data_IF_951241655320
#
_entry.id   IF_951241655320
#
_cell.length_a   1.000
_cell.length_b   1.000
_cell.length_c   1.000
_cell.angle_alpha   90.00
_cell.angle_beta   90.00
_cell.angle_gamma   90.00
#
_symmetry.space_group_name_H-M   'P 1'
#
loop_
_entity.id
_entity.type
_entity.pdbx_description
1 polymer ?
#
# COMPACT_ATOMS: atom_id res chain seq x y z
N UNK A 1 -1.21 8.75 9.94
CA UNK A 1 -2.83 8.59 9.08
C UNK A 1 -1.94 8.11 7.55
N UNK A 2 -2.58 6.65 7.42
CA UNK A 2 -2.58 6.63 6.34
C UNK A 2 -3.50 7.32 4.92
N UNK A 3 -2.75 7.67 3.67
CA UNK A 3 -3.46 8.23 2.65
C UNK A 3 -3.61 7.37 1.78
N UNK A 4 -4.40 7.82 0.53
CA UNK A 4 -3.98 7.29 -0.46
C UNK A 4 -2.94 7.96 -1.79
N UNK A 5 -2.91 7.35 -2.28
CA UNK A 5 -1.52 7.38 -3.35
C UNK A 5 -1.87 8.91 -4.10
N UNK A 6 -3.11 8.84 -4.50
CA UNK A 6 -3.27 10.11 -5.32
C UNK A 6 -2.85 10.95 -5.61
N UNK A 7 -2.69 11.76 -3.90
CA UNK A 7 -2.53 13.50 -4.13
C UNK A 7 -0.77 13.27 -4.35
N UNK A 8 0.06 12.25 -3.63
CA UNK A 8 1.10 12.40 -3.80
C UNK A 8 1.64 11.79 -5.32
N UNK A 9 1.31 11.11 -6.20
CA UNK A 9 1.57 10.79 -6.84
C UNK A 9 1.23 11.53 -8.06
N UNK A 10 0.24 12.74 -7.99
CA UNK A 10 -0.01 14.01 -8.51
C UNK A 10 0.90 14.76 -8.64
N UNK A 11 1.43 15.17 -7.12
CA UNK A 11 2.86 15.76 -6.93
C UNK A 11 4.26 15.75 -7.81
N UNK A 12 4.32 14.33 -7.66
CA UNK A 12 5.32 14.19 -7.87
C UNK A 12 5.16 13.82 -9.64
N UNK A 13 4.29 13.90 -10.47
CA UNK A 13 4.20 13.77 -12.13
C UNK A 13 4.68 15.55 -12.23
N UNK A 14 4.09 16.19 -11.08
CA UNK A 14 4.02 17.83 -11.40
C UNK A 14 5.42 18.21 -11.26
N UNK A 15 6.18 17.62 -10.20
CA UNK A 15 7.14 18.23 -9.69
C UNK A 15 8.81 17.25 -10.70
N UNK A 16 8.65 16.44 -11.12
CA UNK A 16 9.17 15.60 -12.08
C UNK A 16 9.95 14.50 -11.31
N UNK A 17 9.90 13.89 -10.40
CA UNK A 17 9.94 13.50 -9.53
C UNK A 17 9.15 12.05 -9.15
N UNK A 18 9.73 11.04 -8.74
CA UNK A 18 8.97 9.75 -8.46
C UNK A 18 8.63 8.89 -7.26
N UNK A 19 7.65 8.75 -6.47
CA UNK A 19 7.60 8.07 -5.28
C UNK A 19 7.97 6.91 -5.38
N UNK A 20 9.01 6.40 -4.19
CA UNK A 20 9.46 4.92 -3.77
C UNK A 20 8.32 4.08 -3.19
N UNK A 21 8.21 2.71 -3.73
CA UNK A 21 7.36 1.64 -3.23
C UNK A 21 8.28 1.26 -2.75
N UNK A 22 8.38 0.48 -1.51
CA UNK A 22 9.25 -0.38 -0.68
C UNK A 22 8.44 -1.84 0.12
N UNK A 23 8.49 -2.95 -0.43
CA UNK A 23 8.38 -3.85 0.24
C UNK A 23 8.44 -4.29 1.70
N UNK A 24 7.48 -4.32 2.07
CA UNK A 24 7.55 -4.68 3.99
C UNK A 24 6.81 -6.23 4.01
N UNK A 25 7.66 -6.58 4.84
CA UNK A 25 7.54 -8.12 4.91
C UNK A 25 7.35 -8.22 6.56
N UNK A 26 7.55 -7.11 7.53
CA UNK A 26 7.86 -8.03 8.91
C UNK A 26 7.81 -6.40 9.85
N UNK A 27 8.19 -5.62 10.95
CA UNK A 27 7.66 -5.06 11.59
C UNK A 27 9.92 -4.36 11.46
N UNK A 28 10.64 -5.40 11.39
CA UNK A 28 11.65 -4.53 11.02
C UNK A 28 12.46 -3.72 9.79
N UNK A 29 11.64 -4.18 8.83
CA UNK A 29 11.54 -3.35 7.21
C UNK A 29 10.83 -2.44 7.33
N UNK A 30 9.81 -2.46 7.73
CA UNK A 30 8.73 -1.35 8.14
C UNK A 30 8.82 -0.41 8.89
N UNK A 31 9.69 -0.66 10.16
CA UNK A 31 10.39 0.50 10.73
C UNK A 31 11.53 1.22 10.39
N UNK A 32 12.19 0.36 9.60
CA UNK A 32 13.57 0.98 8.64
C UNK A 32 12.96 2.18 7.40
N UNK A 33 11.92 1.56 6.65
CA UNK A 33 11.31 2.10 5.63
C UNK A 33 10.72 3.57 6.04
N UNK A 34 9.94 3.91 7.20
CA UNK A 34 9.55 4.39 7.81
C UNK A 34 10.07 5.98 8.37
N UNK A 35 11.17 5.07 9.01
CA UNK A 35 12.09 5.93 9.90
C UNK A 35 13.33 6.69 9.20
N UNK A 36 13.29 6.11 7.96
CA UNK A 36 13.87 6.72 6.71
C UNK A 36 13.20 8.01 5.73
N UNK A 37 12.06 7.17 5.33
CA UNK A 37 11.18 8.45 5.05
C UNK A 37 10.61 9.36 5.77
N UNK A 38 10.89 9.53 7.17
CA UNK A 38 10.66 10.23 8.01
C UNK A 38 11.65 11.35 8.18
N UNK A 39 12.63 11.02 7.66
CA UNK A 39 14.21 11.67 8.36
C UNK A 39 14.59 12.51 6.60
N UNK A 40 13.97 12.04 5.61
CA UNK A 40 14.44 12.44 4.50
C UNK A 40 12.75 13.42 4.00
N UNK A 41 12.34 13.17 4.75
CA UNK A 41 10.39 13.76 4.35
C UNK A 41 10.58 13.67 3.40
N UNK A 42 10.14 12.19 2.82
CA UNK A 42 9.73 11.96 1.63
C UNK A 42 8.63 11.20 1.66
N UNK A 43 7.56 11.26 0.91
CA UNK A 43 6.26 10.51 0.77
C UNK A 43 6.75 9.02 0.75
N UNK A 44 5.99 8.15 0.99
CA UNK A 44 6.49 6.86 0.34
C UNK A 44 5.57 6.07 0.37
N UNK A 45 5.22 5.11 -0.35
CA UNK A 45 4.17 3.59 -0.98
C UNK A 45 5.08 2.17 -0.03
N UNK A 46 4.06 2.04 1.09
CA UNK A 46 4.85 0.32 1.45
C UNK A 46 3.55 -0.46 1.06
N UNK A 47 4.79 -1.27 0.16
CA UNK A 47 3.95 -2.42 -0.57
C UNK A 47 4.05 -3.71 -0.05
N UNK A 48 2.70 -4.45 -0.15
CA UNK A 48 2.45 -5.69 0.47
C UNK A 48 1.88 -6.65 -0.59
N UNK A 49 2.91 -7.64 -0.68
CA UNK A 49 1.62 -8.80 -1.65
C UNK A 49 1.32 -9.77 -0.81
N UNK A 50 0.67 -10.35 -1.43
CA UNK A 50 -0.66 -11.59 -0.77
C UNK A 50 0.65 -12.40 -0.16
N UNK A 51 1.43 -12.83 -0.46
CA UNK A 51 2.28 -13.65 -0.04
C UNK A 51 3.05 -13.26 1.60
N UNK A 52 3.18 -11.88 1.77
CA UNK A 52 4.25 -11.14 2.59
C UNK A 52 2.28 -10.99 3.57
N UNK A 53 1.68 -10.46 3.19
CA UNK A 53 0.15 -10.13 4.06
C UNK A 53 -0.26 -11.49 4.77
N UNK A 54 0.23 -12.36 4.24
CA UNK A 54 -0.36 -14.09 4.75
C UNK A 54 0.42 -14.60 6.02
N UNK A 55 2.43 -14.23 5.58
CA UNK A 55 3.10 -14.45 6.24
C UNK A 55 3.18 -13.28 7.95
N UNK A 56 2.66 -12.11 7.70
CA UNK A 56 2.65 -11.16 8.55
C UNK A 56 1.13 -11.88 9.47
N UNK A 57 0.36 -12.80 9.06
CA UNK A 57 -0.67 -13.32 10.00
C UNK A 57 -2.01 -12.81 9.21
N UNK A 58 -1.91 -11.71 8.27
CA UNK A 58 -3.29 -11.63 7.76
C UNK A 58 -3.37 -9.52 7.48
N UNK A 59 -3.77 -9.30 6.67
CA UNK A 59 -4.23 -7.70 6.56
C UNK A 59 -4.45 -6.92 7.83
N UNK A 60 -5.31 -7.42 8.14
CA UNK A 60 -5.55 -6.60 10.05
C UNK A 60 -4.28 -6.37 10.73
N UNK A 61 -3.72 -7.38 10.62
CA UNK A 61 -1.96 -7.06 11.45
C UNK A 61 -1.44 -6.38 10.54
N UNK A 62 -1.19 -6.14 9.37
CA UNK A 62 -0.46 -5.40 8.82
C UNK A 62 -1.16 -4.18 8.87
N UNK A 63 -2.14 -3.86 8.61
CA UNK A 63 -2.96 -2.89 9.36
C UNK A 63 -2.47 -1.52 10.42
N UNK A 64 -2.72 -3.08 10.97
CA UNK A 64 -2.05 -2.49 13.09
C UNK A 64 -1.25 -2.14 13.66
N UNK A 65 -0.23 -2.91 12.32
CA UNK A 65 1.22 -2.74 12.87
C UNK A 65 1.96 -1.52 12.21
N UNK A 66 1.48 -0.99 11.20
CA UNK A 66 1.57 0.26 9.94
C UNK A 66 1.14 1.38 11.11
N UNK A 67 0.05 1.65 11.25
CA UNK A 67 -0.84 2.63 11.96
C UNK A 67 0.05 2.76 13.43
N UNK A 68 -0.07 1.78 14.17
CA UNK A 68 0.87 1.72 15.33
C UNK A 68 2.26 2.32 15.05
N UNK A 69 2.79 2.05 14.54
CA UNK A 69 4.42 2.29 14.10
C UNK A 69 4.23 3.78 13.89
N UNK A 70 3.84 4.26 13.27
CA UNK A 70 3.49 5.68 12.71
C UNK A 70 2.98 6.70 13.70
N UNK A 71 2.04 6.23 14.73
CA UNK A 71 1.76 6.82 15.84
C UNK A 71 3.20 7.06 16.69
N UNK A 72 3.80 6.00 17.01
CA UNK A 72 5.00 5.61 18.00
C UNK A 72 6.27 6.61 17.62
N UNK A 73 6.09 6.73 15.99
CA UNK A 73 7.21 7.42 15.45
C UNK A 73 6.92 8.41 15.18
N UNK A 74 5.81 9.18 15.21
CA UNK A 74 5.59 10.14 14.74
C UNK A 74 5.20 10.97 13.41
N UNK A 75 4.96 9.82 12.41
CA UNK A 75 5.65 9.94 11.09
C UNK A 75 4.51 11.02 10.55
N UNK A 76 5.08 12.15 9.94
CA UNK A 76 4.34 13.30 8.88
C UNK A 76 4.24 13.37 7.76
N UNK A 77 5.05 12.52 7.31
CA UNK A 77 4.98 12.31 5.81
C UNK A 77 4.02 11.43 5.56
N UNK A 78 3.44 11.89 3.98
CA UNK A 78 2.35 11.09 3.68
C UNK A 78 3.06 9.38 3.33
N UNK A 79 1.84 8.75 3.73
CA UNK A 79 2.08 7.17 3.79
C UNK A 79 1.14 6.28 2.99
N UNK A 80 1.32 5.71 2.13
CA UNK A 80 0.21 5.05 1.54
C UNK A 80 0.67 2.97 1.72
N UNK A 81 -0.21 2.56 1.93
CA UNK A 81 -0.47 1.45 2.39
C UNK A 81 -0.91 0.25 1.29
N UNK A 82 -0.22 -0.03 -0.04
CA UNK A 82 -0.47 -0.58 -0.81
C UNK A 82 -0.58 -1.96 -0.85
N UNK A 83 -1.23 -2.45 -1.79
CA UNK A 83 -1.56 -4.58 -2.08
C UNK A 83 -1.16 -4.24 -3.20
N UNK A 84 0.26 -5.04 -3.90
CA UNK A 84 0.95 -5.12 -4.80
C UNK A 84 0.65 -6.29 -5.28
N UNK A 85 0.30 -6.64 -6.96
CA UNK A 85 -0.41 -7.77 -7.75
C UNK A 85 -1.44 -8.53 -6.44
N UNK A 86 -2.43 -8.08 -6.36
CA UNK A 86 -3.88 -8.73 -5.11
C UNK A 86 -4.28 -8.80 -6.17
N UNK A 87 -5.29 -10.18 -5.74
CA UNK A 87 -6.45 -11.32 -6.64
C UNK A 87 -7.45 -10.22 -6.20
N UNK A 88 -8.46 -10.72 -6.99
CA UNK A 88 -9.73 -9.59 -6.54
C UNK A 88 -10.18 -9.52 -5.17
N UNK A 89 -10.49 -10.98 -4.56
CA UNK A 89 -10.68 -11.46 -3.66
C UNK A 89 -9.50 -10.58 -1.77
N UNK A 90 -8.51 -10.56 -2.33
CA UNK A 90 -7.32 -10.04 -2.08
C UNK A 90 -7.39 -8.55 -1.51
N UNK A 91 -8.05 -7.88 -3.00
CA UNK A 91 -8.46 -6.52 -2.87
C UNK A 91 -9.20 -6.29 -2.31
N UNK A 92 -10.70 -6.30 -2.19
CA UNK A 92 -11.49 -6.51 -0.89
C UNK A 92 -11.37 -6.60 0.43
N UNK A 93 -10.46 -7.75 0.61
CA UNK A 93 -9.88 -8.09 2.33
C UNK A 93 -9.18 -7.04 2.91
N UNK A 94 -8.48 -6.26 1.22
CA UNK A 94 -7.42 -4.87 2.30
C UNK A 94 -8.03 -3.85 2.15
N UNK A 95 -9.30 -3.68 1.21
CA UNK A 95 -9.92 -2.31 1.39
C UNK A 95 -10.81 -2.39 2.96
N UNK A 96 -11.38 -3.72 3.09
CA UNK A 96 -12.13 -3.99 4.68
C UNK A 96 -10.99 -3.71 5.42
N UNK A 97 -10.01 -3.69 5.39
CA UNK A 97 -8.82 -3.68 6.78
C UNK A 97 -8.23 -2.55 6.73
N UNK A 98 -8.50 -1.82 5.37
CA UNK A 98 -7.72 -0.19 6.14
C UNK A 98 -6.72 -0.03 4.93
N UNK A 99 -6.20 -0.84 4.04
CA UNK A 99 -5.44 -0.12 3.15
C UNK A 99 -6.07 0.95 2.42
N UNK A 100 -4.92 1.81 1.95
CA UNK A 100 -5.27 2.57 1.25
C UNK A 100 -5.07 3.04 -0.37
N UNK A 101 -4.70 1.91 -0.74
CA UNK A 101 -4.03 1.93 -2.12
C UNK A 101 -4.49 0.08 -2.28
N UNK A 102 -4.75 -0.17 -3.61
CA UNK A 102 -4.25 -1.37 -3.93
C UNK A 102 -4.28 -1.96 -5.71
N UNK A 103 -3.59 -2.80 -5.81
CA UNK A 103 -3.46 -2.65 -7.73
C UNK A 103 -3.98 -4.16 -7.76
N UNK A 104 -4.88 -4.32 -8.23
CA UNK A 104 -5.65 -5.60 -9.19
C UNK A 104 -4.90 -6.26 -10.24
N UNK A 105 -4.12 -7.29 -10.18
CA UNK A 105 -3.70 -8.04 -11.43
C UNK A 105 -4.63 -9.05 -11.91
N UNK A 106 -5.66 -8.57 -12.38
CA UNK A 106 -6.21 -9.33 -13.78
C UNK A 106 -5.43 -9.69 -14.60
N UNK A 107 -4.01 -9.95 -15.28
CA UNK A 107 -3.90 -10.62 -16.31
C UNK A 107 -3.97 -11.77 -16.89
N UNK A 108 -4.13 -12.67 -15.60
CA UNK A 108 -4.18 -14.23 -16.15
C UNK A 108 -6.09 -14.17 -16.48
N UNK A 109 -7.04 -13.21 -16.65
CA UNK A 109 -8.16 -13.52 -17.21
C UNK A 109 -8.63 -12.90 -18.35
N UNK A 110 -9.17 -13.14 -19.63
CA UNK A 110 -9.48 -12.49 -20.43
C UNK A 110 -10.00 -11.35 -20.37
N UNK A 111 -9.65 -10.69 -21.61
CA UNK A 111 -9.61 -8.90 -21.22
C UNK A 111 -11.20 -8.39 -20.58
N UNK A 112 -11.96 -9.35 -21.39
CA UNK A 112 -13.49 -8.95 -20.43
C UNK A 112 -13.78 -8.78 -19.01
N UNK A 113 -13.19 -10.23 -18.72
CA UNK A 113 -13.10 -10.67 -17.24
C UNK A 113 -12.25 -9.51 -16.29
N UNK A 114 -11.48 -9.36 -17.28
CA UNK A 114 -10.24 -8.22 -16.21
C UNK A 114 -11.18 -6.57 -16.23
N UNK A 115 -11.62 -6.32 -17.26
CA UNK A 115 -12.39 -4.80 -17.29
C UNK A 115 -13.74 -4.57 -16.69
N UNK A 116 -13.97 -6.00 -16.10
CA UNK A 116 -15.21 -6.13 -15.31
C UNK A 116 -15.04 -6.00 -13.91
N UNK A 117 -13.76 -6.81 -13.47
CA UNK A 117 -13.91 -7.06 -12.42
C UNK A 117 -13.39 -5.78 -12.04
N UNK A 118 -11.86 -4.85 -12.66
CA UNK A 118 -11.90 -3.81 -12.19
C UNK A 118 -12.52 -2.62 -12.31
N UNK A 119 -13.79 -2.71 -13.00
CA UNK A 119 -14.61 -1.90 -12.56
C UNK A 119 -15.35 -1.80 -11.65
N UNK A 120 -15.84 -3.17 -11.06
CA UNK A 120 -16.26 -3.48 -9.54
C UNK A 120 -15.17 -2.88 -8.68
N UNK A 121 -13.71 -3.40 -8.30
CA UNK A 121 -13.11 -2.65 -7.59
C UNK A 121 -12.84 -1.32 -7.35
N UNK A 122 -12.83 -0.74 -8.84
CA UNK A 122 -13.00 0.79 -8.62
C UNK A 122 -13.77 1.36 -8.11
N UNK A 123 -14.86 1.11 -7.41
CA UNK A 123 -16.26 1.18 -6.60
C UNK A 123 -16.47 1.20 -5.36
#
# INVERSE_FOLDING_TARGET
>A
MLVSATEMLQKAKAGHYAVGQFNINNLEWTKAILTTAQELNSPVILGVSEGAGKYMTGYKTVVGMVNGMMEELGITVPVALHLDHGSYEGCLKCVEAGFSSIMFDGSHYPIEENIEKTKELVK
#
